data_IF_102722628407
#
_entry.id   IF_102722628407
#
_cell.length_a   1.000
_cell.length_b   1.000
_cell.length_c   1.000
_cell.angle_alpha   90.00
_cell.angle_beta   90.00
_cell.angle_gamma   90.00
#
_symmetry.space_group_name_H-M   'P 1'
#
loop_
_entity.id
_entity.type
_entity.pdbx_description
1 polymer ?
#
# COMPACT_ATOMS: atom_id res chain seq x y z
N UNK A 1 4.09 -31.66 0.00
CA UNK A 1 4.43 -30.43 -0.96
C UNK A 1 4.86 -30.58 -1.96
N UNK A 2 5.05 -30.26 -2.94
CA UNK A 2 5.39 -30.17 -4.20
C UNK A 2 6.58 -29.60 -4.30
N UNK A 3 7.03 -28.15 -3.61
CA UNK A 3 8.31 -26.91 -3.34
C UNK A 3 7.77 -26.99 -5.16
N UNK A 4 7.02 -26.05 -5.55
CA UNK A 4 7.24 -25.32 -6.41
C UNK A 4 7.26 -23.90 -6.36
N UNK A 5 8.39 -22.89 -6.42
CA UNK A 5 8.36 -21.56 -5.81
C UNK A 5 8.65 -20.79 -7.00
N UNK A 6 10.29 -21.20 -7.61
CA UNK A 6 10.77 -20.65 -8.28
C UNK A 6 10.29 -19.64 -9.23
N UNK A 7 9.16 -20.15 -10.15
CA UNK A 7 8.61 -19.26 -11.33
C UNK A 7 7.64 -18.75 -10.52
N UNK A 8 7.01 -18.87 -9.39
CA UNK A 8 5.92 -18.39 -8.65
C UNK A 8 5.52 -16.53 -9.08
N UNK A 9 6.53 -16.19 -8.88
CA UNK A 9 7.02 -15.05 -8.47
C UNK A 9 6.85 -14.12 -10.22
N UNK A 10 7.12 -14.95 -11.27
CA UNK A 10 7.24 -14.28 -12.38
C UNK A 10 5.93 -14.78 -13.02
N UNK A 11 4.90 -15.55 -12.31
CA UNK A 11 3.36 -15.54 -13.32
C UNK A 11 3.02 -14.82 -13.00
N UNK A 12 3.16 -14.49 -11.65
CA UNK A 12 2.30 -13.48 -10.86
C UNK A 12 2.33 -12.39 -11.44
N UNK A 13 3.65 -11.82 -12.00
CA UNK A 13 4.34 -10.45 -12.81
C UNK A 13 3.41 -10.32 -14.03
N UNK A 14 3.40 -11.73 -14.44
CA UNK A 14 2.46 -11.77 -16.33
C UNK A 14 1.28 -11.47 -16.11
N UNK A 15 0.50 -11.83 -14.40
CA UNK A 15 -0.97 -11.67 -14.33
C UNK A 15 -1.01 -10.07 -14.00
N UNK A 16 -0.32 -9.89 -13.19
CA UNK A 16 -0.37 -7.93 -12.74
C UNK A 16 0.16 -7.44 -14.38
N UNK A 17 0.99 -7.85 -15.22
CA UNK A 17 1.24 -6.95 -16.37
C UNK A 17 0.32 -6.88 -17.44
N UNK A 18 -0.86 -8.02 -17.34
CA UNK A 18 -2.25 -8.29 -18.02
C UNK A 18 -3.71 -7.33 -17.30
N UNK A 19 -3.40 -7.42 -16.19
CA UNK A 19 -4.44 -6.79 -15.06
C UNK A 19 -3.40 -6.19 -13.84
N UNK A 20 -3.36 -4.91 -13.68
CA UNK A 20 -2.69 -4.37 -12.72
C UNK A 20 -3.91 -4.58 -11.20
N UNK A 21 -5.43 -4.41 -11.19
CA UNK A 21 -6.52 -4.40 -10.85
C UNK A 21 -6.36 -5.79 -10.08
N UNK A 22 -6.07 -7.02 -10.73
CA UNK A 22 -6.20 -8.45 -10.36
C UNK A 22 -5.67 -8.74 -9.05
N UNK A 23 -6.49 -8.64 -7.68
CA UNK A 23 -6.43 -8.34 -6.77
C UNK A 23 -6.02 -10.09 -6.29
N UNK A 24 -6.27 -10.93 -6.98
CA UNK A 24 -5.78 -12.59 -6.66
C UNK A 24 -4.90 -12.31 -7.40
N UNK A 25 -4.08 -12.22 -8.05
CA UNK A 25 -2.48 -12.01 -8.31
C UNK A 25 -1.74 -10.92 -7.34
N UNK A 26 -2.42 -9.94 -6.22
CA UNK A 26 -1.76 -9.32 -5.71
C UNK A 26 -1.78 -10.43 -4.21
N UNK A 27 -2.87 -10.94 -4.10
CA UNK A 27 -2.85 -11.91 -2.72
C UNK A 27 -1.85 -13.44 -3.58
N UNK A 28 -1.54 -13.56 -4.94
CA UNK A 28 -0.49 -14.56 -5.05
C UNK A 28 0.55 -14.14 -4.98
N UNK A 29 0.69 -13.02 -5.60
CA UNK A 29 2.20 -12.27 -5.01
C UNK A 29 2.68 -12.34 -3.35
N UNK A 30 1.64 -11.71 -2.64
CA UNK A 30 1.91 -12.18 -1.08
C UNK A 30 2.10 -13.49 -0.50
N UNK A 31 1.37 -14.21 -1.05
CA UNK A 31 1.28 -15.64 -0.67
C UNK A 31 2.63 -16.14 -1.01
N UNK A 32 3.03 -16.00 -2.47
CA UNK A 32 4.50 -16.01 -2.66
C UNK A 32 5.67 -15.64 -1.89
N UNK A 33 5.34 -14.54 -1.74
CA UNK A 33 6.98 -13.98 -0.99
C UNK A 33 6.75 -15.01 0.98
N UNK A 34 5.77 -14.72 1.21
CA UNK A 34 5.55 -15.09 2.97
C UNK A 34 5.33 -16.26 3.37
N UNK A 35 5.06 -17.60 2.32
CA UNK A 35 4.92 -18.81 2.57
C UNK A 35 5.62 -19.53 2.20
N UNK A 36 6.45 -18.79 1.14
CA UNK A 36 7.65 -19.41 0.77
C UNK A 36 8.37 -20.10 2.08
N UNK A 37 9.12 -21.14 1.90
CA UNK A 37 10.00 -21.76 3.55
C UNK A 37 11.31 -20.76 3.40
N UNK A 38 11.57 -20.08 2.27
CA UNK A 38 13.18 -19.01 2.31
C UNK A 38 12.06 -17.72 2.49
N UNK A 39 12.42 -17.15 4.33
CA UNK A 39 11.97 -15.94 4.58
C UNK A 39 13.03 -14.95 4.15
N UNK A 40 11.90 -14.09 3.16
CA UNK A 40 12.39 -13.00 2.50
C UNK A 40 13.34 -11.93 3.42
N UNK A 41 14.36 -11.45 2.61
CA UNK A 41 15.33 -10.53 3.36
C UNK A 41 14.95 -9.18 3.06
N UNK A 42 15.44 -8.38 4.35
CA UNK A 42 14.25 -6.85 4.22
C UNK A 42 14.70 -6.07 2.99
N UNK A 43 16.03 -6.48 2.58
CA UNK A 43 16.10 -6.06 1.10
C UNK A 43 14.94 -5.85 0.12
N UNK A 44 14.88 -7.14 0.19
CA UNK A 44 14.00 -7.56 -0.91
C UNK A 44 12.55 -6.99 -0.54
N UNK A 45 11.87 -6.90 0.55
CA UNK A 45 10.97 -6.64 1.25
C UNK A 45 11.19 -4.60 0.85
N UNK A 46 11.87 -4.18 0.53
CA UNK A 46 12.39 -3.09 0.55
C UNK A 46 11.81 -2.76 -0.69
N UNK A 47 12.01 -3.82 -2.01
CA UNK A 47 12.13 -3.47 -3.44
C UNK A 47 10.55 -3.79 -3.75
N UNK A 48 9.69 -4.61 -2.69
CA UNK A 48 8.35 -4.91 -3.48
C UNK A 48 7.60 -4.02 -2.66
N UNK A 49 7.89 -3.14 -1.78
CA UNK A 49 7.41 -1.76 -1.34
C UNK A 49 7.71 -0.80 -2.66
N UNK A 50 8.81 -0.34 -3.38
CA UNK A 50 8.94 0.01 -4.19
C UNK A 50 8.32 -0.52 -5.73
N UNK A 51 8.15 -1.58 -5.68
CA UNK A 51 7.16 -2.68 -6.74
C UNK A 51 6.20 -1.81 -6.30
N UNK A 52 5.50 -1.99 -5.53
CA UNK A 52 4.15 -1.61 -5.06
C UNK A 52 3.88 -0.45 -5.53
N UNK A 53 4.44 0.60 -5.05
CA UNK A 53 4.83 2.03 -5.08
C UNK A 53 4.39 2.61 -6.48
N UNK A 54 5.50 1.14 -7.76
CA UNK A 54 5.64 2.13 -9.18
C UNK A 54 4.29 1.44 -9.72
N UNK A 55 3.07 0.48 -9.16
CA UNK A 55 2.12 0.62 -9.63
C UNK A 55 0.98 1.19 -9.12
N UNK A 56 0.87 1.81 -8.11
CA UNK A 56 0.23 2.39 -7.52
C UNK A 56 0.39 4.29 -8.58
N UNK A 57 1.71 4.15 -9.19
CA UNK A 57 1.63 5.54 -10.17
C UNK A 57 1.03 5.20 -11.40
N UNK A 58 0.83 3.74 -11.75
CA UNK A 58 0.17 3.25 -12.92
C UNK A 58 -1.82 3.58 -12.50
N UNK A 59 -1.88 3.14 -11.64
CA UNK A 59 -3.39 3.26 -11.20
C UNK A 59 -3.81 3.83 -10.09
N UNK A 60 -3.80 4.84 -9.61
CA UNK A 60 -4.03 5.43 -7.85
C UNK A 60 -5.08 4.90 -7.15
N UNK A 61 -6.59 4.60 -7.86
CA UNK A 61 -7.43 4.31 -7.28
C UNK A 61 -7.45 3.04 -7.44
N UNK A 62 -6.75 2.10 -7.72
CA UNK A 62 -6.78 0.90 -7.56
C UNK A 62 -6.09 0.14 -6.55
N UNK A 63 -7.10 -0.16 -5.45
CA UNK A 63 -6.89 -0.49 -3.66
C UNK A 63 -6.22 -1.56 -3.73
N UNK A 64 -5.51 -2.65 -4.70
CA UNK A 64 -5.09 -3.74 -4.92
C UNK A 64 -3.30 -3.38 -4.24
N UNK A 65 -2.84 -2.72 -4.58
CA UNK A 65 -1.70 -2.38 -4.23
C UNK A 65 -0.99 -1.64 -3.12
N UNK A 66 -2.62 -0.80 -3.06
CA UNK A 66 -2.34 -0.28 -1.53
C UNK A 66 -2.41 -1.14 -0.35
N UNK A 67 -2.98 -1.94 -0.35
CA UNK A 67 -3.28 -2.91 0.13
C UNK A 67 -2.16 -4.17 0.85
N UNK A 68 -1.81 -4.37 -0.51
CA UNK A 68 -0.53 -5.10 -0.30
C UNK A 68 0.87 -4.59 0.00
N UNK A 69 0.92 -3.41 -0.30
CA UNK A 69 2.18 -2.37 0.19
C UNK A 69 1.84 -2.37 2.01
N UNK A 70 0.70 -2.18 2.54
CA UNK A 70 0.47 -2.34 4.04
C UNK A 70 0.63 -3.50 4.36
N UNK A 71 0.09 -4.76 4.06
CA UNK A 71 0.57 -6.31 3.87
C UNK A 71 2.02 -6.60 4.95
N UNK A 72 3.04 -5.47 3.09
CA UNK A 72 4.67 -6.07 3.16
C UNK A 72 4.73 -5.35 4.32
N UNK A 73 4.34 -3.56 4.70
CA UNK A 73 4.53 -3.20 5.76
C UNK A 73 4.47 -3.71 7.10
N UNK A 74 3.35 -4.13 7.54
CA UNK A 74 3.42 -4.62 8.77
C UNK A 74 3.71 -6.09 8.89
N UNK A 75 4.73 -6.57 8.05
CA UNK A 75 5.73 -7.85 8.36
C UNK A 75 6.98 -7.33 8.43
N UNK A 76 7.50 -6.33 8.50
CA UNK A 76 8.77 -5.88 7.95
C UNK A 76 9.10 -4.86 8.48
N UNK A 77 10.12 -4.46 8.62
CA UNK A 77 11.02 -3.21 9.57
C UNK A 77 11.07 -1.58 8.62
N UNK A 78 9.74 -1.55 8.10
CA UNK A 78 9.84 -0.47 7.30
C UNK A 78 8.48 0.17 7.79
N UNK A 79 8.91 1.76 7.70
CA UNK A 79 7.80 2.46 8.17
C UNK A 79 7.10 2.71 7.51
N UNK A 80 5.41 3.45 7.68
CA UNK A 80 4.50 2.96 6.74
C UNK A 80 4.78 5.13 6.66
N UNK A 81 5.40 5.49 6.90
CA UNK A 81 5.85 7.12 6.50
C UNK A 81 6.94 7.02 4.89
N UNK A 82 7.60 5.99 4.82
CA UNK A 82 7.77 5.55 3.36
C UNK A 82 6.74 6.19 2.50
N UNK A 83 5.39 6.16 2.30
CA UNK A 83 4.68 6.04 2.09
C UNK A 83 3.78 8.14 1.82
N UNK A 84 4.53 8.85 2.94
CA UNK A 84 3.91 10.32 2.71
C UNK A 84 3.76 11.02 1.73
N UNK A 85 4.94 11.25 0.93
CA UNK A 85 5.15 11.72 -0.20
C UNK A 85 4.05 11.49 -1.33
N UNK A 86 4.18 10.23 -1.43
CA UNK A 86 3.10 9.60 -2.61
C UNK A 86 1.73 9.80 -2.20
N UNK A 87 1.25 9.83 -0.56
CA UNK A 87 0.08 10.29 -0.73
C UNK A 87 -0.19 11.59 -0.28
N UNK A 88 0.84 12.54 -0.02
CA UNK A 88 0.94 13.67 -0.31
C UNK A 88 0.29 14.60 -1.69
N UNK A 89 1.15 13.63 -3.09
CA UNK A 89 0.97 14.16 -4.38
C UNK A 89 -0.36 13.42 -4.72
N UNK A 90 -1.27 12.49 -4.10
CA UNK A 90 -2.45 11.79 -4.44
C UNK A 90 -3.71 12.62 -3.59
N UNK A 91 -3.49 13.19 -2.63
CA UNK A 91 -4.48 13.72 -2.26
C UNK A 91 -4.07 15.19 -2.49
N UNK A 92 -3.08 15.96 -3.40
CA UNK A 92 -3.16 17.09 -3.74
C UNK A 92 -3.51 17.33 -5.52
N UNK A 93 -4.02 16.17 -5.96
CA UNK A 93 -3.74 16.04 -7.99
C UNK A 93 -5.58 16.25 -8.16
N UNK A 94 -5.48 16.66 -9.34
CA UNK A 94 -6.84 16.70 -9.87
C UNK A 94 -7.62 14.76 -9.89
N UNK A 95 -7.41 14.06 -9.44
CA UNK A 95 -7.82 13.20 -9.54
C UNK A 95 -6.94 12.38 -8.21
N UNK A 96 -7.77 12.98 -6.88
CA UNK A 96 -7.86 12.87 -5.80
C UNK A 96 -7.98 10.79 -5.45
N UNK A 97 -6.80 10.39 -4.94
CA UNK A 97 -7.08 9.21 -4.20
C UNK A 97 -7.48 9.15 -3.30
N UNK A 98 -9.29 7.84 -2.47
CA UNK A 98 -9.31 8.23 -1.38
C UNK A 98 -8.56 7.10 -0.14
N UNK A 99 -7.83 6.46 -1.28
CA UNK A 99 -6.74 5.28 -0.73
C UNK A 99 -5.36 5.98 -0.42
N UNK A 100 -5.05 7.04 -1.25
CA UNK A 100 -3.76 8.18 -0.42
C UNK A 100 -4.23 8.55 0.59
N UNK A 101 -5.66 9.05 0.56
CA UNK A 101 -5.94 9.97 1.74
C UNK A 101 -6.19 8.67 2.91
N UNK A 102 -6.76 7.89 2.94
CA UNK A 102 -6.86 7.05 3.96
C UNK A 102 -5.53 6.55 4.55
N UNK A 103 -4.34 6.32 3.76
CA UNK A 103 -3.17 6.20 4.28
C UNK A 103 -2.54 7.19 4.54
N UNK A 104 -2.80 8.40 4.30
CA UNK A 104 -2.57 9.89 5.24
C UNK A 104 -3.04 9.58 6.59
N UNK A 105 -4.47 9.60 6.43
CA UNK A 105 -5.00 9.40 8.24
C UNK A 105 -4.06 8.19 8.81
N UNK A 106 -3.76 7.12 8.81
CA UNK A 106 -2.84 6.32 9.06
C UNK A 106 -1.25 6.74 9.40
N UNK A 107 -0.97 7.45 8.65
CA UNK A 107 0.63 7.98 8.66
C UNK A 107 0.38 8.93 9.74
N UNK A 108 -0.63 10.01 9.67
CA UNK A 108 -0.43 10.56 10.60
C UNK A 108 -1.24 10.00 12.07
N UNK A 109 -2.09 9.46 12.29
CA UNK A 109 -2.00 8.44 13.97
C UNK A 109 -0.43 7.98 13.82
N UNK A 110 0.20 7.49 13.50
CA UNK A 110 1.70 7.02 13.36
C UNK A 110 2.23 7.76 13.96
N UNK A 111 2.11 9.13 13.56
CA UNK A 111 2.89 10.61 13.79
C UNK A 111 2.88 11.48 15.09
N UNK A 112 1.42 11.18 15.45
CA UNK A 112 0.93 11.25 16.82
C UNK A 112 1.60 10.34 18.06
N UNK A 113 1.27 9.00 17.70
CA UNK A 113 1.37 8.02 18.52
C UNK A 113 2.84 8.37 18.82
N UNK A 114 3.98 8.68 18.17
CA UNK A 114 5.15 9.07 17.66
C UNK A 114 5.43 10.30 19.08
N UNK A 115 4.24 11.32 19.00
CA UNK A 115 4.61 12.60 19.77
C UNK A 115 4.67 13.91 19.01
N UNK A 116 4.11 13.59 17.54
CA UNK A 116 4.25 15.01 16.73
C UNK A 116 2.37 14.88 16.83
N UNK A 117 2.20 16.39 18.28
CA UNK A 117 0.69 16.23 18.01
C UNK A 117 0.16 17.28 16.92
N UNK A 118 0.95 18.10 16.45
CA UNK A 118 0.43 19.21 15.39
C UNK A 118 -0.13 18.01 14.29
N UNK A 119 0.30 16.96 14.00
CA UNK A 119 -0.12 16.50 12.90
C UNK A 119 -1.99 15.53 13.12
N UNK A 120 -2.24 15.71 14.26
CA UNK A 120 -3.73 15.51 14.65
C UNK A 120 -4.88 16.13 13.68
N UNK A 121 -4.39 17.38 13.56
CA UNK A 121 -4.66 18.57 13.06
C UNK A 121 -5.25 17.78 11.62
N UNK A 122 -3.85 17.53 11.13
CA UNK A 122 -4.01 16.91 9.74
C UNK A 122 -5.06 15.76 9.59
N UNK A 123 -4.51 14.80 10.35
CA UNK A 123 -5.90 13.72 10.08
C UNK A 123 -7.12 13.95 10.26
N UNK A 124 -7.69 14.31 11.55
CA UNK A 124 -8.89 14.94 11.26
C UNK A 124 -9.69 15.72 10.22
N UNK A 125 -8.52 16.51 9.66
CA UNK A 125 -9.12 17.11 8.50
C UNK A 125 -8.99 16.50 7.20
N UNK A 126 -8.32 15.37 7.26
CA UNK A 126 -8.23 14.05 6.36
C UNK A 126 -9.54 13.32 6.03
N UNK A 127 -9.78 13.36 7.18
CA UNK A 127 -11.16 12.28 7.66
C UNK A 127 -12.62 13.01 7.81
N UNK A 128 -12.48 14.26 8.02
CA UNK A 128 -13.64 14.72 7.19
C UNK A 128 -13.60 15.07 5.62
N UNK A 129 -12.48 15.27 4.84
CA UNK A 129 -12.29 15.30 3.60
C UNK A 129 -12.91 13.65 2.78
N UNK A 130 -12.09 12.89 3.73
CA UNK A 130 -13.06 11.35 3.00
C UNK A 130 -14.45 11.26 3.03
N UNK A 131 -14.85 11.51 4.34
CA UNK A 131 -16.60 11.15 4.81
C UNK A 131 -17.16 12.28 4.30
N UNK A 132 -16.91 13.26 3.80
CA UNK A 132 -18.00 14.14 3.10
C UNK A 132 -17.94 14.24 1.54
N UNK A 133 -16.29 13.70 1.11
CA UNK A 133 -16.21 13.84 -0.66
C UNK A 133 -16.07 12.61 -1.08
N UNK A 134 -14.72 11.95 -0.48
CA UNK A 134 -14.12 10.60 -0.90
C UNK A 134 -14.76 9.68 -1.16
N UNK A 135 -14.91 8.94 0.64
CA UNK A 135 -15.15 8.09 0.89
C UNK A 135 -16.26 8.00 1.35
N UNK A 136 -17.42 8.97 0.87
CA UNK A 136 -19.28 8.92 1.35
C UNK A 136 -19.96 7.35 1.71
N UNK A 137 -19.12 6.33 1.36
CA UNK A 137 -20.09 5.30 1.96
C UNK A 137 -19.31 4.69 3.58
N UNK A 138 -18.04 5.13 4.07
CA UNK A 138 -17.61 4.97 5.21
C UNK A 138 -17.48 6.19 5.72
N UNK A 139 -18.12 7.05 6.12
CA UNK A 139 -18.37 7.77 7.14
C UNK A 139 -18.94 7.44 8.51
#
# INVERSE_FOLDING_TARGET
TFNLWDNELSFVEDLLEKDVRNNSAWNQRYFAIFYNPTKPSEEFLKKEVEYGISKIKLAPNNISPWNYIKGIIAKSNIEITVLEELCKTYSQSDTISPHALGCLVDIYEDHVKRGLTDKKELGIKTCILLAEKHDTIRK
#
